data_IF_429812138070
#
_entry.id   IF_429812138070
#
_cell.length_a   1.000
_cell.length_b   1.000
_cell.length_c   1.000
_cell.angle_alpha   90.00
_cell.angle_beta   90.00
_cell.angle_gamma   90.00
#
_symmetry.space_group_name_H-M   'P 1'
#
loop_
_entity.id
_entity.type
_entity.pdbx_description
1 polymer ?
#
# COMPACT_ATOMS: atom_id res chain seq x y z
N UNK A 1 -10.90 -20.61 -1.66
CA UNK A 1 -11.79 -21.82 -1.79
C UNK A 1 -11.94 -22.71 -0.65
N UNK A 2 -10.28 -23.38 -0.12
CA UNK A 2 -10.19 -24.13 0.47
C UNK A 2 -10.06 -24.46 1.78
N UNK A 3 -10.49 -23.05 2.55
CA UNK A 3 -10.52 -22.34 3.60
C UNK A 3 -8.95 -21.64 3.99
N UNK A 4 -8.80 -21.14 5.08
CA UNK A 4 -7.60 -20.30 5.51
C UNK A 4 -6.40 -20.83 6.00
N UNK A 5 -6.70 -22.20 6.12
CA UNK A 5 -5.76 -23.28 6.52
C UNK A 5 -5.10 -23.57 5.67
N UNK A 6 -5.42 -23.24 4.27
CA UNK A 6 -4.89 -24.05 3.13
C UNK A 6 -4.05 -23.00 2.25
N UNK A 7 -3.31 -23.49 1.53
CA UNK A 7 -2.51 -21.87 0.50
C UNK A 7 -3.40 -21.36 -0.55
N UNK A 8 -3.25 -19.78 -0.19
CA UNK A 8 -3.95 -18.94 -0.88
C UNK A 8 -2.87 -18.82 -1.86
N UNK A 9 -3.92 -17.76 -2.83
CA UNK A 9 -3.59 -17.73 -4.41
C UNK A 9 -4.06 -15.98 -4.79
N UNK A 10 -3.14 -14.96 -5.46
CA UNK A 10 -3.77 -14.16 -6.25
C UNK A 10 -4.22 -14.73 -7.23
N UNK A 11 -5.52 -13.96 -7.08
CA UNK A 11 -6.12 -13.71 -8.37
C UNK A 11 -7.07 -12.47 -8.84
N UNK A 12 -6.20 -12.33 -10.46
CA UNK A 12 -6.24 -11.23 -10.98
C UNK A 12 -7.26 -11.08 -12.07
N UNK A 13 -7.70 -11.96 -12.51
CA UNK A 13 -8.44 -12.14 -13.95
C UNK A 13 -9.65 -13.01 -13.59
N UNK A 14 -11.01 -12.09 -13.47
CA UNK A 14 -11.87 -12.00 -13.36
C UNK A 14 -12.57 -13.68 -13.93
N UNK A 15 -11.96 -13.29 -15.25
CA UNK A 15 -12.51 -14.37 -16.40
C UNK A 15 -14.06 -14.22 -16.65
N UNK A 16 -14.42 -15.19 -17.35
CA UNK A 16 -15.98 -15.24 -17.42
C UNK A 16 -17.16 -15.81 -16.66
N UNK A 17 -16.67 -16.18 -15.17
CA UNK A 17 -16.70 -16.79 -14.36
C UNK A 17 -17.49 -15.78 -13.16
N UNK A 18 -17.28 -14.65 -13.77
CA UNK A 18 -17.78 -13.36 -12.92
C UNK A 18 -19.08 -13.17 -13.55
N UNK A 19 -20.20 -12.89 -12.59
CA UNK A 19 -21.35 -12.11 -12.84
C UNK A 19 -21.89 -11.12 -13.77
N UNK A 20 -22.43 -11.66 -14.72
CA UNK A 20 -22.76 -10.35 -16.02
C UNK A 20 -23.14 -9.18 -15.18
N UNK A 21 -23.40 -8.76 -13.76
CA UNK A 21 -23.38 -7.66 -13.31
C UNK A 21 -22.48 -6.74 -12.68
N UNK A 22 -21.04 -7.76 -12.55
CA UNK A 22 -19.97 -7.27 -11.93
C UNK A 22 -19.21 -6.69 -13.00
N UNK A 23 -19.16 -5.47 -13.02
CA UNK A 23 -18.17 -4.71 -14.14
C UNK A 23 -16.72 -4.86 -13.72
N UNK A 24 -16.45 -5.42 -15.30
CA UNK A 24 -14.95 -5.55 -15.41
C UNK A 24 -14.18 -4.78 -16.41
N UNK A 25 -12.86 -4.39 -16.49
CA UNK A 25 -12.14 -3.62 -17.40
C UNK A 25 -10.96 -4.37 -17.84
N UNK A 26 -10.71 -4.62 -19.04
CA UNK A 26 -9.71 -6.21 -19.60
C UNK A 26 -8.33 -5.42 -19.78
N UNK A 27 -7.57 -5.20 -19.25
CA UNK A 27 -6.12 -4.56 -19.45
C UNK A 27 -5.15 -5.39 -19.64
N UNK A 28 -4.24 -5.24 -20.62
CA UNK A 28 -3.08 -6.01 -21.46
C UNK A 28 -2.25 -6.46 -20.03
N UNK A 29 -1.39 -7.36 -19.48
CA UNK A 29 -0.68 -7.48 -18.34
C UNK A 29 0.60 -8.20 -19.30
N UNK A 30 1.69 -6.91 -19.34
CA UNK A 30 3.27 -7.27 -19.45
C UNK A 30 3.89 -8.43 -18.92
N UNK A 31 3.37 -8.56 -17.33
CA UNK A 31 3.84 -10.07 -16.82
C UNK A 31 3.55 -11.02 -17.20
N UNK A 32 2.21 -11.34 -17.58
CA UNK A 32 1.47 -12.24 -17.76
C UNK A 32 1.56 -12.51 -19.48
N UNK A 33 1.87 -11.51 -20.13
CA UNK A 33 1.86 -11.19 -21.79
C UNK A 33 0.81 -12.14 -22.30
N UNK A 34 -0.73 -11.89 -21.40
CA UNK A 34 -2.13 -11.44 -22.13
C UNK A 34 -3.13 -10.59 -21.53
N UNK A 35 -4.22 -10.59 -21.99
CA UNK A 35 -5.09 -10.02 -21.51
C UNK A 35 -5.35 -10.17 -20.38
N UNK A 36 -5.87 -8.66 -18.97
CA UNK A 36 -6.64 -9.95 -18.14
C UNK A 36 -8.14 -8.76 -17.38
N UNK A 37 -8.71 -9.64 -17.18
CA UNK A 37 -10.23 -9.16 -17.03
C UNK A 37 -9.94 -8.38 -15.67
N UNK A 38 -9.84 -7.25 -15.11
CA UNK A 38 -10.01 -7.07 -13.57
C UNK A 38 -11.35 -6.72 -12.84
N UNK A 39 -12.10 -7.07 -11.78
CA UNK A 39 -12.60 -6.47 -11.37
C UNK A 39 -12.58 -4.97 -11.17
N UNK A 40 -14.37 -4.30 -11.33
CA UNK A 40 -14.31 -3.00 -10.83
C UNK A 40 -14.93 -2.71 -9.68
N UNK A 41 -14.62 -2.72 -8.05
CA UNK A 41 -15.12 -3.24 -6.74
C UNK A 41 -15.72 -1.51 -6.76
N UNK A 42 -16.75 -0.90 -6.87
CA UNK A 42 -17.24 0.39 -6.86
C UNK A 42 -18.44 -0.03 -5.83
N UNK A 43 -18.84 -0.71 -5.64
CA UNK A 43 -20.45 -1.21 -4.98
C UNK A 43 -20.10 -2.40 -4.00
N UNK A 44 -21.12 -2.14 -3.09
CA UNK A 44 -21.42 -3.60 -2.22
C UNK A 44 -21.64 -4.86 -3.15
N UNK A 45 -22.18 -4.65 -3.81
CA UNK A 45 -22.54 -6.24 -4.34
C UNK A 45 -21.05 -6.99 -5.11
N UNK A 46 -20.40 -6.45 -5.47
CA UNK A 46 -19.15 -6.65 -6.14
C UNK A 46 -18.13 -7.14 -4.89
N UNK A 47 -18.43 -6.36 -3.76
CA UNK A 47 -17.57 -6.54 -2.64
C UNK A 47 -17.62 -7.56 -1.98
N UNK A 48 -18.91 -7.99 -2.36
CA UNK A 48 -19.79 -9.05 -1.36
C UNK A 48 -19.37 -10.43 -2.28
N UNK A 49 -19.76 -9.93 -3.28
CA UNK A 49 -19.27 -11.34 -4.43
C UNK A 49 -17.51 -11.96 -4.44
N UNK A 50 -16.83 -10.45 -4.12
CA UNK A 50 -15.33 -11.13 -3.60
C UNK A 50 -15.08 -12.21 -2.70
N UNK A 51 -16.07 -11.28 -1.63
CA UNK A 51 -16.01 -11.92 -0.54
C UNK A 51 -16.12 -13.06 -0.47
N UNK A 52 -17.63 -13.99 -1.11
CA UNK A 52 -17.88 -15.05 -1.16
C UNK A 52 -17.01 -15.75 -2.07
N UNK A 53 -16.27 -15.68 -3.08
CA UNK A 53 -15.29 -16.24 -3.57
C UNK A 53 -13.84 -16.65 -2.65
N UNK A 54 -14.27 -16.02 -1.14
CA UNK A 54 -13.03 -16.27 -0.24
C UNK A 54 -12.15 -15.20 0.22
N UNK A 55 -11.89 -14.18 -1.23
CA UNK A 55 -11.23 -12.82 -0.91
C UNK A 55 -11.01 -12.14 0.49
N UNK A 56 -9.89 -12.71 1.61
CA UNK A 56 -9.77 -12.13 2.28
C UNK A 56 -8.58 -10.69 2.08
N UNK A 57 -7.47 -10.67 1.36
CA UNK A 57 -7.24 -9.66 0.95
C UNK A 57 -7.61 -9.00 -0.34
N UNK A 58 -7.63 -7.66 -0.12
CA UNK A 58 -7.82 -6.64 -1.18
C UNK A 58 -6.85 -6.01 -1.41
N UNK A 59 -5.96 -5.79 -2.70
CA UNK A 59 -4.95 -5.27 -3.38
C UNK A 59 -5.35 -4.19 -4.99
N UNK A 60 -5.97 -3.81 -4.52
CA UNK A 60 -6.15 -2.71 -5.87
C UNK A 60 -4.97 -1.62 -6.21
N UNK A 61 -5.04 -1.79 -7.78
CA UNK A 61 -4.29 -0.57 -8.41
C UNK A 61 -4.36 0.48 -7.86
N UNK A 62 -3.22 1.48 -7.72
CA UNK A 62 -2.93 3.18 -7.34
C UNK A 62 -3.90 4.10 -8.44
N UNK A 63 -4.03 3.46 -9.27
CA UNK A 63 -5.07 4.24 -10.46
C UNK A 63 -6.61 3.63 -10.85
N UNK A 64 -7.16 4.92 -11.13
CA UNK A 64 -8.96 4.61 -11.57
C UNK A 64 -8.83 4.05 -12.75
N UNK A 65 -9.71 3.46 -13.46
CA UNK A 65 -10.21 3.09 -14.57
C UNK A 65 -10.75 4.31 -15.71
N UNK A 66 -10.58 5.32 -15.09
CA UNK A 66 -10.55 6.61 -15.99
C UNK A 66 -9.25 7.41 -16.02
N UNK A 67 -8.31 6.75 -15.42
CA UNK A 67 -6.70 7.83 -15.47
C UNK A 67 -5.65 6.48 -15.12
N UNK A 68 -5.82 5.36 -15.85
CA UNK A 68 -4.85 4.22 -15.63
C UNK A 68 -3.45 4.28 -15.64
N UNK A 69 -3.34 5.03 -16.22
CA UNK A 69 -1.32 5.62 -16.53
C UNK A 69 -1.26 6.65 -15.48
N UNK A 70 -2.60 7.02 -14.91
CA UNK A 70 -1.51 8.30 -13.46
C UNK A 70 -2.45 7.91 -11.85
N UNK A 71 -1.71 7.60 -11.33
CA UNK A 71 -2.00 7.45 -10.07
C UNK A 71 -2.23 8.10 -9.29
N UNK A 72 -3.77 7.82 -8.38
CA UNK A 72 -4.31 8.20 -7.52
C UNK A 72 -3.65 9.04 -6.24
N UNK A 73 -2.71 8.25 -5.71
CA UNK A 73 -1.28 8.39 -4.85
C UNK A 73 -0.23 7.64 -5.22
N UNK A 74 0.70 7.96 -4.02
CA UNK A 74 1.99 7.63 -4.42
C UNK A 74 2.25 6.81 -2.98
N UNK A 75 2.78 5.52 -3.33
CA UNK A 75 3.12 4.49 -1.94
C UNK A 75 4.35 4.04 -1.89
N UNK A 76 4.72 4.47 -0.50
CA UNK A 76 6.00 3.72 -0.20
C UNK A 76 6.13 2.74 0.87
N UNK A 77 6.63 0.97 0.43
CA UNK A 77 6.05 -0.15 1.63
C UNK A 77 7.38 -0.15 1.98
N UNK A 78 7.65 0.00 3.78
CA UNK A 78 8.63 -0.44 4.11
C UNK A 78 8.27 -2.08 4.49
N UNK A 79 8.69 -2.71 3.94
CA UNK A 79 9.06 -4.46 3.87
C UNK A 79 10.50 -5.19 4.82
N UNK A 80 10.08 -5.23 6.01
CA UNK A 80 11.79 -5.89 6.84
C UNK A 80 11.62 -6.91 6.27
N UNK A 81 13.04 -7.13 6.73
CA UNK A 81 13.84 -8.56 6.68
C UNK A 81 13.10 -9.13 7.85
N UNK A 82 12.93 -10.55 8.33
CA UNK A 82 13.01 -11.66 9.49
C UNK A 82 13.89 -10.91 10.81
N UNK A 83 15.05 -9.63 10.14
CA UNK A 83 15.76 -10.19 11.42
C UNK A 83 15.10 -8.62 11.89
N UNK A 84 14.43 -8.01 11.39
CA UNK A 84 14.19 -6.87 11.76
C UNK A 84 13.43 -6.64 12.61
N UNK A 85 13.45 -5.50 13.70
CA UNK A 85 12.17 -5.26 14.57
C UNK A 85 11.05 -4.49 13.71
N UNK A 86 10.56 -4.39 14.73
CA UNK A 86 9.05 -3.36 14.00
C UNK A 86 9.53 -1.97 14.94
N UNK A 87 10.16 -1.71 15.81
CA UNK A 87 10.92 -0.55 16.13
C UNK A 87 11.64 0.37 15.07
N UNK A 88 12.88 -0.71 14.54
CA UNK A 88 13.35 -0.18 13.30
C UNK A 88 12.42 0.21 11.60
N UNK A 89 10.90 -0.64 12.00
CA UNK A 89 10.13 -0.16 10.87
C UNK A 89 9.24 1.12 11.02
N UNK A 90 9.35 1.62 12.44
CA UNK A 90 9.10 2.50 13.44
C UNK A 90 9.45 3.65 12.42
N UNK A 91 10.97 3.78 13.39
CA UNK A 91 11.91 4.54 12.97
C UNK A 91 11.95 5.03 11.70
N UNK A 92 12.58 4.15 10.83
CA UNK A 92 11.91 4.15 9.11
C UNK A 92 10.77 5.24 8.80
N UNK A 93 9.69 4.47 9.20
CA UNK A 93 8.43 5.44 8.72
C UNK A 93 8.40 6.91 9.28
N UNK A 94 9.29 7.09 10.29
CA UNK A 94 9.25 8.63 10.81
C UNK A 94 10.46 9.11 10.00
N UNK A 95 11.51 8.45 9.63
CA UNK A 95 12.43 8.92 8.91
C UNK A 95 11.90 9.51 7.42
N UNK A 96 11.01 8.97 6.75
CA UNK A 96 10.55 8.71 5.55
C UNK A 96 9.38 10.08 5.67
N UNK A 97 9.10 9.69 6.89
CA UNK A 97 7.59 11.29 7.14
C UNK A 97 8.94 12.68 7.32
N UNK A 98 10.19 12.59 8.07
CA UNK A 98 10.58 13.93 8.11
C UNK A 98 10.85 14.26 6.77
N UNK A 99 11.21 13.83 5.94
CA UNK A 99 11.65 13.67 3.91
C UNK A 99 10.43 14.31 3.97
N UNK A 100 9.62 14.12 3.68
CA UNK A 100 8.40 14.31 3.05
C UNK A 100 7.66 16.02 3.70
N UNK A 101 7.58 15.64 5.20
CA UNK A 101 7.74 17.33 5.74
C UNK A 101 8.70 18.20 5.50
N UNK A 102 9.72 17.73 4.96
CA UNK A 102 10.64 18.91 4.45
C UNK A 102 10.49 19.20 3.20
N UNK A 103 9.83 18.27 2.56
CA UNK A 103 9.42 18.63 0.99
C UNK A 103 7.92 19.49 0.78
N UNK A 104 7.30 19.69 2.39
CA UNK A 104 6.22 20.07 2.30
C UNK A 104 5.02 19.25 2.01
N UNK A 105 5.32 17.90 2.13
CA UNK A 105 4.10 17.07 1.54
C UNK A 105 3.64 16.77 2.55
N UNK A 106 2.15 16.40 2.65
CA UNK A 106 1.08 15.92 3.50
C UNK A 106 1.46 14.19 3.63
N UNK A 107 1.81 13.55 4.04
CA UNK A 107 1.82 11.84 3.71
C UNK A 107 0.94 11.48 5.24
N UNK A 108 0.05 10.22 4.77
CA UNK A 108 -0.75 9.10 5.68
C UNK A 108 0.04 7.78 5.81
N UNK A 109 0.00 7.21 6.92
CA UNK A 109 0.72 6.27 7.18
C UNK A 109 -0.70 4.78 7.79
N UNK A 110 -0.28 4.14 7.45
CA UNK A 110 -1.29 2.53 7.74
C UNK A 110 -0.42 1.47 8.35
N UNK A 111 -0.63 0.64 8.76
CA UNK A 111 0.24 -0.82 8.87
C UNK A 111 -0.57 -1.71 7.97
N UNK A 112 0.54 -1.87 7.26
CA UNK A 112 0.19 -3.33 6.23
C UNK A 112 -0.64 -4.51 6.62
N UNK A 113 -0.99 -4.78 7.87
CA UNK A 113 -1.55 -5.54 8.81
C UNK A 113 -0.72 -7.25 8.22
N UNK A 114 0.71 -6.94 7.98
CA UNK A 114 1.50 -8.03 8.49
C UNK A 114 2.88 -7.61 9.24
N UNK A 115 3.90 -7.24 8.48
CA UNK A 115 5.55 -7.12 9.25
C UNK A 115 5.31 -5.35 9.07
N UNK A 116 5.15 -4.86 8.17
CA UNK A 116 5.36 -3.48 7.36
C UNK A 116 4.51 -2.06 7.96
N UNK A 117 4.75 -0.92 7.40
CA UNK A 117 4.38 0.30 7.14
C UNK A 117 3.93 0.49 6.33
N UNK A 118 2.72 0.97 5.48
CA UNK A 118 2.61 2.13 4.24
C UNK A 118 2.40 3.64 4.17
N UNK A 119 3.05 4.45 3.64
CA UNK A 119 2.95 5.74 3.30
C UNK A 119 2.83 6.18 2.47
N UNK A 120 1.17 6.80 2.81
CA UNK A 120 0.92 7.39 1.19
C UNK A 120 0.90 8.86 1.05
N UNK A 121 0.93 9.52 -0.32
CA UNK A 121 0.77 10.85 -0.46
C UNK A 121 -0.47 10.67 -1.78
N UNK A 122 -0.99 12.25 -1.29
CA UNK A 122 -2.41 11.96 -2.52
C UNK A 122 -1.35 13.02 -3.72
N UNK A 123 -2.13 12.34 -4.76
CA UNK A 123 -1.32 12.61 -6.20
C UNK A 123 -2.73 12.93 -7.14
N UNK A 124 -3.84 12.64 -6.92
CA UNK A 124 -4.86 13.30 -7.95
C UNK A 124 -5.13 13.37 -9.44
N UNK A 125 -4.43 11.93 -9.39
CA UNK A 125 -4.05 11.60 -11.01
C UNK A 125 -3.77 12.25 -11.71
N UNK A 126 -2.33 13.63 -11.21
CA UNK A 126 -1.98 14.24 -11.80
C UNK A 126 -0.48 13.67 -12.56
N UNK A 127 0.14 12.70 -12.21
CA UNK A 127 1.38 12.31 -12.67
C UNK A 127 1.47 11.03 -13.42
N UNK A 128 2.38 10.63 -14.09
CA UNK A 128 2.16 9.38 -14.86
C UNK A 128 3.00 8.58 -13.41
N UNK A 129 3.31 7.35 -13.97
CA UNK A 129 4.24 6.11 -13.00
C UNK A 129 5.55 6.36 -12.38
N UNK A 130 5.82 6.79 -13.46
CA UNK A 130 7.58 7.27 -13.75
C UNK A 130 7.68 8.17 -12.59
N UNK A 131 6.79 9.70 -13.25
CA UNK A 131 7.39 10.40 -12.49
C UNK A 131 7.17 10.13 -11.30
N UNK A 132 6.19 10.01 -10.75
CA UNK A 132 5.82 9.32 -9.10
C UNK A 132 6.68 8.67 -8.34
N UNK A 133 7.13 7.53 -9.32
CA UNK A 133 8.34 6.10 -9.14
C UNK A 133 9.41 7.08 -8.56
N UNK A 134 10.17 7.96 -9.63
CA UNK A 134 11.43 8.81 -9.30
C UNK A 134 11.15 9.70 -8.17
N UNK A 135 10.10 10.14 -7.95
CA UNK A 135 9.94 11.55 -6.79
C UNK A 135 10.30 10.20 -5.57
N UNK A 136 9.48 9.20 -5.21
CA UNK A 136 9.57 8.01 -4.26
C UNK A 136 10.90 7.78 -4.32
N UNK A 137 11.48 7.44 -4.98
CA UNK A 137 13.28 6.74 -4.90
C UNK A 137 13.67 8.21 -4.49
N UNK A 138 13.48 8.97 -4.98
CA UNK A 138 14.42 10.36 -3.85
C UNK A 138 14.47 10.36 -2.75
N UNK A 139 12.99 10.40 -2.85
CA UNK A 139 12.74 10.28 -0.73
C UNK A 139 13.08 8.76 -0.12
N UNK A 140 12.84 7.79 -0.69
CA UNK A 140 13.50 6.76 -0.53
C UNK A 140 15.36 6.64 -0.10
N UNK A 141 15.75 7.25 -1.20
CA UNK A 141 17.30 7.24 -1.28
C UNK A 141 17.81 7.86 0.18
N UNK A 142 17.11 9.38 -0.01
CA UNK A 142 17.73 10.51 1.29
C UNK A 142 17.30 9.83 2.58
N UNK A 143 15.69 9.14 2.71
CA UNK A 143 15.47 8.61 4.37
C UNK A 143 16.52 7.26 4.40
N UNK A 144 17.08 6.23 3.03
CA UNK A 144 17.87 5.22 3.75
C UNK A 144 19.47 5.96 4.01
N UNK A 145 19.55 6.69 3.31
CA UNK A 145 21.45 7.47 3.75
C UNK A 145 21.27 7.65 5.08
N UNK A 146 20.12 7.99 5.76
CA UNK A 146 20.00 8.52 7.19
C UNK A 146 19.67 7.76 8.08
N UNK A 147 19.45 6.57 7.45
CA UNK A 147 19.43 4.58 8.43
C UNK A 147 20.14 3.71 7.41
N UNK A 148 21.77 4.14 7.16
CA UNK A 148 22.23 3.26 6.53
C UNK A 148 22.43 1.93 7.45
N UNK A 149 22.17 1.56 8.79
CA UNK A 149 22.63 0.21 9.61
C UNK A 149 21.56 -0.71 9.05
N UNK A 150 20.70 -0.68 8.49
CA UNK A 150 19.47 -1.32 8.93
C UNK A 150 18.22 -1.12 7.40
N UNK A 151 18.26 0.11 6.71
CA UNK A 151 17.64 -0.16 5.35
C UNK A 151 18.23 0.04 4.16
N UNK A 152 17.44 -0.68 3.43
CA UNK A 152 18.06 -0.12 1.55
C UNK A 152 17.03 0.12 0.94
N UNK A 153 17.12 0.74 -0.32
CA UNK A 153 16.66 0.65 -1.57
C UNK A 153 16.63 -0.29 -2.33
N UNK A 154 17.34 -1.57 -1.95
CA UNK A 154 18.12 -2.65 -3.32
C UNK A 154 17.18 -3.57 -3.27
N UNK A 155 16.50 -3.74 -4.65
CA UNK A 155 15.42 -4.87 -4.40
C UNK A 155 15.94 -5.94 -4.10
N UNK A 156 16.82 -6.77 -5.48
CA UNK A 156 17.22 -7.95 -4.78
C UNK A 156 17.26 -8.78 -3.82
N UNK A 157 16.77 -9.58 -3.04
CA UNK A 157 17.25 -9.95 -1.75
C UNK A 157 19.01 -10.35 -1.21
N UNK A 158 19.23 -10.89 -2.07
CA UNK A 158 20.55 -11.27 -1.93
C UNK A 158 21.57 -9.93 -1.98
N UNK A 159 21.17 -9.19 -2.45
CA UNK A 159 21.87 -7.75 -2.33
C UNK A 159 21.68 -6.78 -1.25
N UNK A 160 20.14 -6.93 -0.92
CA UNK A 160 19.76 -6.08 0.38
C UNK A 160 20.35 -6.61 1.62
N UNK A 161 20.53 -7.69 1.78
CA UNK A 161 20.95 -8.56 2.99
C UNK A 161 19.39 -8.35 4.19
N UNK A 162 20.00 -8.17 5.63
CA UNK A 162 19.18 -8.26 6.26
C UNK A 162 18.55 -6.82 6.84
N UNK A 163 18.16 -6.07 5.34
CA UNK A 163 17.80 -4.64 5.47
C UNK A 163 15.90 -4.37 5.43
N UNK A 164 15.69 -3.56 6.03
CA UNK A 164 14.21 -2.96 5.58
C UNK A 164 14.44 -2.51 4.46
N UNK A 165 13.70 -3.08 3.29
CA UNK A 165 13.69 -2.68 1.91
C UNK A 165 12.36 -1.44 2.35
N UNK A 166 12.74 -0.09 1.55
CA UNK A 166 12.03 1.17 1.45
C UNK A 166 11.85 1.27 0.09
N UNK A 167 10.31 0.47 -0.29
CA UNK A 167 9.74 0.00 -1.76
C UNK A 167 9.02 1.12 -2.55
N UNK A 168 9.82 1.83 -2.98
CA UNK A 168 9.06 3.07 -3.42
C UNK A 168 9.21 2.16 -5.35
N UNK A 169 8.79 1.29 -5.60
CA UNK A 169 8.62 0.12 -6.80
C UNK A 169 7.80 0.08 -6.55
N UNK A 170 6.54 0.23 -5.74
CA UNK A 170 5.37 0.28 -5.55
C UNK A 170 4.43 1.10 -6.11
N UNK A 171 5.28 2.03 -7.14
CA UNK A 171 5.06 3.19 -8.03
C UNK A 171 4.86 2.89 -9.21
N UNK A 172 5.51 1.58 -9.91
CA UNK A 172 5.25 1.03 -11.11
C UNK A 172 3.95 0.63 -11.30
N UNK A 173 3.67 1.16 -12.65
CA UNK A 173 2.50 0.67 -13.58
C UNK A 173 1.58 -0.52 -13.35
N UNK A 174 0.72 -1.41 -12.84
CA UNK A 174 0.25 -2.53 -12.22
C UNK A 174 0.38 -3.21 -10.95
N UNK A 175 1.61 -2.59 -10.26
CA UNK A 175 1.54 -2.85 -9.02
C UNK A 175 0.47 -2.95 -8.16
N UNK A 176 0.25 -3.13 -7.08
CA UNK A 176 -1.12 -3.47 -6.23
C UNK A 176 -0.44 -3.83 -4.95
N UNK A 177 -1.27 -3.21 -3.97
CA UNK A 177 -0.69 -2.95 -2.26
C UNK A 177 -2.18 -3.06 -1.52
N UNK A 178 -1.88 -4.12 -0.56
CA UNK A 178 -2.54 -4.47 0.28
C UNK A 178 -4.00 -2.81 0.50
N UNK A 179 -5.00 -3.18 0.35
CA UNK A 179 -5.84 -1.55 0.90
C UNK A 179 -6.27 -1.68 2.14
N UNK A 180 -6.16 -0.36 2.28
CA UNK A 180 -6.89 0.09 3.56
C UNK A 180 -7.96 -0.23 3.75
N UNK A 181 -8.46 -1.16 5.65
CA UNK A 181 -9.35 -2.08 5.81
C UNK A 181 -9.40 -3.27 5.63
N UNK A 182 -8.10 -4.01 4.77
CA UNK A 182 -7.99 -5.25 4.30
C UNK A 182 -7.96 -5.75 5.02
N UNK A 183 -8.29 -7.07 5.40
CA UNK A 183 -7.69 -8.01 6.24
C UNK A 183 -6.59 -8.66 5.65
N UNK A 184 -5.90 -9.39 6.32
CA UNK A 184 -4.72 -10.29 6.35
C UNK A 184 -4.88 -11.50 6.20
N UNK A 185 -4.43 -12.20 5.75
CA UNK A 185 -4.70 -13.96 5.87
C UNK A 185 -3.38 -14.26 7.20
N UNK A 186 -3.49 -13.99 8.28
CA UNK A 186 -2.58 -13.71 9.73
C UNK A 186 -3.08 -14.29 10.31
N UNK A 187 -2.13 -14.83 11.27
CA UNK A 187 -2.95 -14.85 13.29
C UNK A 187 -3.59 -14.05 13.35
N UNK A 188 -4.35 -14.01 14.19
CA UNK A 188 -5.46 -12.74 15.01
C UNK A 188 -6.23 -12.19 13.61
N UNK A 189 -6.45 -12.24 12.65
CA UNK A 189 -6.99 -11.74 11.49
C UNK A 189 -6.74 -10.57 11.48
N UNK A 190 -5.33 -9.59 11.41
CA UNK A 190 -5.08 -8.45 11.37
C UNK A 190 -5.26 -7.69 10.06
N UNK A 191 -5.55 -6.22 10.55
CA UNK A 191 -6.23 -5.49 9.55
C UNK A 191 -5.00 -3.85 9.00
N UNK A 192 -5.29 -4.16 7.45
CA UNK A 192 -4.34 -3.30 7.51
C UNK A 192 -5.07 -1.36 7.18
N UNK A 193 -4.43 -0.49 8.61
CA UNK A 193 -4.99 -0.19 9.40
C UNK A 193 -4.47 1.33 9.01
N UNK A 194 -5.39 2.30 8.68
CA UNK A 194 -4.64 3.58 8.81
C UNK A 194 -4.47 4.13 10.31
N UNK A 195 -3.17 5.00 10.27
CA UNK A 195 -2.84 6.04 11.58
C UNK A 195 -2.58 7.25 11.83
N UNK A 196 -3.13 7.60 12.64
CA UNK A 196 -2.41 9.22 12.96
C UNK A 196 -0.60 9.33 13.09
N UNK A 197 0.00 9.93 12.70
CA UNK A 197 1.31 9.94 12.88
C UNK A 197 1.57 10.01 14.65
N UNK A 198 1.02 10.23 15.44
CA UNK A 198 1.33 10.43 16.82
C UNK A 198 1.17 9.29 16.95
N UNK A 199 0.36 8.28 16.67
CA UNK A 199 0.33 6.99 16.94
C UNK A 199 1.60 5.72 16.29
N UNK A 200 2.23 6.31 15.76
CA UNK A 200 3.82 5.77 14.88
C UNK A 200 4.65 6.02 15.69
N UNK A 201 4.61 5.18 17.20
CA UNK A 201 5.69 5.03 17.99
C UNK A 201 6.20 3.90 18.35
N UNK A 202 7.06 3.99 19.39
CA UNK A 202 7.28 2.99 20.06
C UNK A 202 6.20 2.42 21.07
N UNK A 203 6.24 0.80 20.70
CA UNK A 203 5.07 -0.14 21.46
C UNK A 203 3.91 -0.55 20.78
N UNK A 204 3.92 0.00 19.51
CA UNK A 204 3.07 -0.31 18.72
C UNK A 204 3.64 -1.47 17.77
N UNK A 205 2.29 -2.40 17.54
CA UNK A 205 2.76 -3.59 16.88
C UNK A 205 1.94 -4.01 15.72
N UNK A 206 1.99 -4.41 14.62
CA UNK A 206 1.35 -4.67 13.15
C UNK A 206 -0.12 -5.43 13.85
N UNK A 207 -0.29 -6.39 14.64
CA UNK A 207 -1.19 -7.15 15.18
C UNK A 207 -2.18 -6.25 16.03
N UNK A 208 -1.96 -5.07 16.57
CA UNK A 208 -2.52 -3.88 17.15
C UNK A 208 -4.02 -4.03 16.78
N UNK A 209 -4.48 -3.62 15.76
CA UNK A 209 -5.67 -3.93 14.57
C UNK A 209 -6.56 -5.33 13.73
N UNK A 210 -7.45 -5.65 14.48
CA UNK A 210 -8.17 -7.49 14.06
C UNK A 210 -9.38 -6.77 13.97
N UNK A 211 -9.52 -7.62 13.14
CA UNK A 211 -11.48 -7.87 12.78
C UNK A 211 -11.83 -7.70 14.10
N UNK A 212 -11.63 -7.94 15.16
CA UNK A 212 -12.04 -7.86 16.69
C UNK A 212 -12.45 -6.61 16.69
N UNK A 213 -11.66 -5.47 16.59
CA UNK A 213 -11.28 -4.11 17.32
C UNK A 213 -11.68 -3.10 16.26
N UNK A 214 -11.30 -3.60 15.22
CA UNK A 214 -11.60 -2.28 13.92
C UNK A 214 -12.45 -1.69 13.90
N UNK A 215 -13.85 -2.09 14.18
CA UNK A 215 -14.83 -0.97 14.25
C UNK A 215 -15.17 -0.13 15.31
N UNK A 216 -14.80 -1.25 16.59
CA UNK A 216 -14.50 0.17 17.56
C UNK A 216 -13.79 1.31 17.28
N UNK A 217 -12.60 1.12 16.86
CA UNK A 217 -11.34 2.21 16.23
C UNK A 217 -12.74 2.70 15.35
N UNK A 218 -12.94 2.67 13.84
CA UNK A 218 -13.48 3.51 13.28
C UNK A 218 -14.77 4.35 13.79
N UNK A 219 -15.26 4.01 14.97
CA UNK A 219 -16.57 4.60 15.10
C UNK A 219 -16.02 5.57 16.36
N UNK A 220 -14.66 5.79 17.01
CA UNK A 220 -13.97 6.85 17.65
C UNK A 220 -13.08 7.37 16.73
N UNK A 221 -12.88 7.17 15.65
CA UNK A 221 -11.78 8.24 15.07
C UNK A 221 -12.30 8.55 13.18
N UNK A 222 -13.44 7.62 12.70
CA UNK A 222 -14.14 8.13 11.78
C UNK A 222 -13.14 7.03 10.68
N UNK A 223 -13.11 7.41 9.43
CA UNK A 223 -11.94 7.38 8.52
C UNK A 223 -10.92 8.27 7.92
N UNK A 224 -10.06 8.12 8.50
CA UNK A 224 -8.77 9.22 8.55
C UNK A 224 -7.70 8.94 7.37
N UNK A 225 -8.35 8.23 6.61
CA UNK A 225 -7.74 7.68 5.33
C UNK A 225 -7.76 8.17 3.96
N UNK A 226 -9.54 8.94 4.10
CA UNK A 226 -9.82 9.83 2.94
C UNK A 226 -9.34 10.69 2.17
N UNK A 227 -8.52 11.57 2.73
CA UNK A 227 -8.08 12.78 2.31
C UNK A 227 -6.28 12.01 1.48
N UNK A 228 -5.88 10.60 1.37
CA UNK A 228 -5.53 10.28 0.42
C UNK A 228 -6.00 10.42 -1.28
N UNK A 229 -7.23 9.98 -1.44
CA UNK A 229 -8.07 10.38 -1.98
C UNK A 229 -8.49 12.17 -2.51
N UNK A 230 -7.83 13.00 -1.89
CA UNK A 230 -7.97 14.66 -1.50
C UNK A 230 -7.03 15.33 -2.73
N UNK A 231 -6.45 16.47 -2.94
CA UNK A 231 -6.19 17.48 -3.50
C UNK A 231 -4.44 16.92 -3.55
N UNK A 232 -4.15 16.84 -4.78
CA UNK A 232 -2.39 16.26 -5.06
C UNK A 232 -1.80 17.31 -4.48
N UNK A 233 -0.14 16.66 -4.57
CA UNK A 233 1.02 17.68 -4.06
C UNK A 233 0.75 17.99 -5.61
N UNK A 234 2.37 19.41 -5.82
CA UNK A 234 3.09 19.72 -6.83
C UNK A 234 4.33 18.78 -6.16
N UNK A 235 4.91 18.28 -7.41
CA UNK A 235 5.60 17.48 -7.41
C UNK A 235 7.31 18.22 -7.36
N UNK A 236 7.57 19.14 -8.64
CA UNK A 236 8.38 19.97 -8.76
C UNK A 236 8.61 20.62 -7.59
N UNK A 237 7.63 21.79 -7.06
CA UNK A 237 7.69 22.57 -5.76
C UNK A 237 8.34 21.67 -4.97
N UNK A 238 8.11 20.11 -4.68
CA UNK A 238 8.18 19.55 -3.38
C UNK A 238 10.32 18.92 -3.57
N UNK A 239 10.64 19.01 -4.92
CA UNK A 239 11.85 18.44 -5.45
C UNK A 239 12.54 19.68 -4.70
N UNK A 240 12.17 20.98 -5.21
CA UNK A 240 12.88 22.23 -5.08
C UNK A 240 13.31 21.61 -3.78
N UNK A 241 12.45 21.37 -2.56
CA UNK A 241 12.54 21.71 -0.90
C UNK A 241 13.88 20.58 -0.85
N UNK A 242 13.79 19.28 -1.45
CA UNK A 242 14.86 18.05 -1.00
C UNK A 242 15.96 18.27 -1.65
#
# INVERSE_FOLDING_TARGET
>A
PNGIADKGFYHKDAGDEAPSWAKKKTIYSESAKKDIDYLICNDKPTLAYMNNLGCIELNPWHSRITSLDKPDYLAIDLDPSPKNTFEQVIETALVVKEVFDKAGVVSFCKTSGASGLHIYVPLNARYDYEEVKNFANIVAIIASEQLPGFTSVVRPLDKRGDNIYIDYLQNRRGQTLASVYSLRPREGAAVSTPLLWKEVKKGLQPTDFTIYNIYKRLKKTGDIFTDVLGKGIDLEKCLEKL
#
